data_IF_946486597438
#
_entry.id   IF_946486597438
#
_cell.length_a   1.000
_cell.length_b   1.000
_cell.length_c   1.000
_cell.angle_alpha   90.00
_cell.angle_beta   90.00
_cell.angle_gamma   90.00
#
_symmetry.space_group_name_H-M   'P 1'
#
loop_
_entity.id
_entity.type
_entity.pdbx_description
1 polymer ?
#
# COMPACT_ATOMS: atom_id res chain seq x y z
N UNK A 1 1.03 15.94 28.15
CA UNK A 1 1.35 16.95 27.13
C UNK A 1 0.62 16.11 25.74
N UNK A 2 -0.33 16.73 25.54
CA UNK A 2 -0.96 16.78 24.44
C UNK A 2 -1.42 15.24 23.58
N UNK A 3 -2.37 14.58 24.00
CA UNK A 3 -3.16 13.94 23.12
C UNK A 3 -3.57 14.19 21.72
N UNK A 4 -2.83 13.23 20.12
CA UNK A 4 -2.89 13.27 19.55
C UNK A 4 -4.45 13.03 19.05
N UNK A 5 -5.34 13.66 18.58
CA UNK A 5 -6.62 13.47 17.90
C UNK A 5 -6.83 12.56 16.76
N UNK A 6 -7.13 11.76 17.87
CA UNK A 6 -7.24 10.36 16.78
C UNK A 6 -8.26 10.32 15.69
N UNK A 7 -8.26 10.30 14.56
CA UNK A 7 -9.45 10.20 13.22
C UNK A 7 -10.44 9.32 13.77
N UNK A 8 -11.45 9.67 13.40
CA UNK A 8 -12.89 8.74 12.96
C UNK A 8 -13.41 7.31 12.51
N UNK A 9 -13.32 6.69 13.24
CA UNK A 9 -13.55 5.13 12.60
C UNK A 9 -14.00 5.22 11.45
N UNK A 10 -12.65 5.44 10.30
CA UNK A 10 -13.27 4.76 9.21
C UNK A 10 -13.89 3.63 8.79
N UNK A 11 -14.87 3.44 8.10
CA UNK A 11 -15.88 2.23 7.86
C UNK A 11 -14.90 0.88 7.62
N UNK A 12 -15.61 -0.49 7.73
CA UNK A 12 -14.41 -1.50 7.79
C UNK A 12 -14.04 -1.51 6.91
N UNK A 13 -12.65 -0.98 6.52
CA UNK A 13 -12.12 -1.56 5.23
C UNK A 13 -11.98 -2.78 5.05
N UNK A 14 -12.23 -3.51 3.70
CA UNK A 14 -12.53 -4.95 3.37
C UNK A 14 -11.21 -5.62 3.93
N UNK A 15 -11.41 -6.84 4.86
CA UNK A 15 -10.55 -7.74 5.06
C UNK A 15 -9.43 -7.90 4.48
N UNK A 16 -7.95 -6.63 4.29
CA UNK A 16 -7.03 -7.31 3.76
C UNK A 16 -5.82 -7.18 4.31
N UNK A 17 -4.71 -7.70 3.66
CA UNK A 17 -3.90 -7.70 4.27
C UNK A 17 -3.43 -5.70 4.54
N UNK A 18 -2.61 -5.54 5.52
CA UNK A 18 -1.94 -3.82 5.94
C UNK A 18 -1.05 -3.67 4.27
N UNK A 19 -0.56 -4.96 4.12
CA UNK A 19 0.53 -4.16 2.88
C UNK A 19 0.71 -5.18 1.94
N UNK A 20 0.71 -4.80 0.70
CA UNK A 20 0.63 -6.34 -0.85
C UNK A 20 1.80 -6.26 -0.69
N UNK A 21 2.94 -5.74 0.29
CA UNK A 21 3.94 -6.78 0.25
C UNK A 21 4.37 -7.85 -0.07
N UNK A 22 5.01 -8.59 -1.23
CA UNK A 22 5.30 -10.21 -1.07
C UNK A 22 6.58 -10.46 -0.86
N UNK A 23 6.98 -9.44 0.21
CA UNK A 23 8.89 -9.59 0.40
C UNK A 23 10.03 -9.77 -0.85
N UNK A 24 9.58 -9.29 -2.35
CA UNK A 24 10.57 -9.33 -3.05
C UNK A 24 10.29 -7.28 -3.75
N UNK A 25 11.20 -7.20 -3.92
CA UNK A 25 11.72 -5.43 -4.07
C UNK A 25 12.11 -5.48 -5.59
N UNK A 26 11.63 -4.91 -6.19
CA UNK A 26 12.09 -4.87 -7.46
C UNK A 26 12.54 -3.37 -8.05
N UNK A 27 12.22 -2.30 -7.20
CA UNK A 27 12.18 -0.75 -7.02
C UNK A 27 13.98 -0.30 -7.18
N UNK A 28 14.26 -0.92 -6.75
CA UNK A 28 15.81 -0.31 -7.06
C UNK A 28 16.29 -0.09 -8.60
N UNK A 29 15.26 -1.01 -9.58
CA UNK A 29 16.01 -0.91 -10.80
C UNK A 29 14.35 -0.74 -11.89
N UNK A 30 13.45 -1.15 -10.98
CA UNK A 30 12.17 -0.76 -11.76
C UNK A 30 11.18 0.88 -11.50
N UNK A 31 10.55 1.30 -12.20
CA UNK A 31 9.91 2.88 -11.40
C UNK A 31 8.67 1.95 -10.23
N UNK A 32 8.42 0.76 -11.02
CA UNK A 32 7.34 0.29 -10.03
C UNK A 32 7.37 -1.40 -10.17
N UNK A 33 7.27 -1.55 -8.73
CA UNK A 33 7.91 -2.95 -7.96
C UNK A 33 6.93 -4.31 -8.42
N UNK A 34 7.94 -4.89 -9.60
CA UNK A 34 6.99 -5.91 -10.34
C UNK A 34 6.17 -7.21 -9.14
N UNK A 35 6.58 -7.37 -7.92
CA UNK A 35 6.12 -8.06 -6.99
C UNK A 35 4.35 -7.46 -6.30
N UNK A 36 4.99 -6.52 -5.65
CA UNK A 36 3.63 -5.79 -5.16
C UNK A 36 2.50 -4.73 -6.28
N UNK A 37 3.38 -4.34 -7.28
CA UNK A 37 2.48 -3.39 -7.94
C UNK A 37 3.09 -1.65 -7.47
N UNK A 38 3.53 -1.58 -6.38
CA UNK A 38 3.70 -0.17 -5.90
C UNK A 38 5.26 0.60 -6.27
N UNK A 39 4.99 1.82 -6.24
CA UNK A 39 6.36 2.67 -7.06
C UNK A 39 6.88 2.43 -5.57
N UNK A 40 8.05 3.41 -5.84
CA UNK A 40 9.01 3.62 -4.47
C UNK A 40 8.53 4.97 -4.03
N UNK A 41 7.65 5.89 -3.74
CA UNK A 41 7.22 6.87 -3.62
C UNK A 41 6.22 6.08 -2.40
N UNK A 42 5.34 5.11 -3.07
CA UNK A 42 4.31 4.44 -2.18
C UNK A 42 4.54 3.74 -1.10
N UNK A 43 6.10 3.13 -1.35
CA UNK A 43 6.54 2.07 -0.23
C UNK A 43 6.92 2.79 0.81
N UNK A 44 7.59 3.89 0.24
CA UNK A 44 8.20 4.84 1.39
C UNK A 44 7.40 5.66 2.10
N UNK A 45 6.19 6.07 1.86
CA UNK A 45 5.10 6.18 2.43
C UNK A 45 3.87 5.83 2.88
N UNK A 46 4.03 4.61 2.71
CA UNK A 46 2.67 3.70 2.81
C UNK A 46 2.74 3.57 4.39
N UNK A 47 3.38 3.75 5.52
CA UNK A 47 3.46 4.35 6.94
C UNK A 47 2.64 5.32 7.56
N UNK A 48 2.90 6.32 6.60
CA UNK A 48 2.44 7.39 6.91
C UNK A 48 1.40 8.17 6.27
N UNK A 49 0.43 7.10 4.95
CA UNK A 49 -0.82 7.06 3.89
C UNK A 49 -1.62 7.63 5.20
N UNK A 50 -2.92 7.94 4.86
CA UNK A 50 -4.04 7.74 5.42
C UNK A 50 -4.97 6.92 4.74
N UNK A 51 -5.89 5.98 5.73
CA UNK A 51 -6.33 5.09 5.19
C UNK A 51 -7.12 5.09 3.10
N UNK A 52 -7.75 6.07 2.96
CA UNK A 52 -8.29 6.58 1.83
C UNK A 52 -6.65 6.78 0.72
N UNK A 53 -6.23 7.07 1.04
CA UNK A 53 -4.70 7.60 0.35
C UNK A 53 -4.23 5.42 -0.18
N UNK A 54 -4.24 4.76 0.54
CA UNK A 54 -3.79 3.36 1.00
C UNK A 54 -5.32 2.59 0.07
N UNK A 55 -5.95 3.04 0.33
CA UNK A 55 -7.03 2.75 -0.55
C UNK A 55 -7.00 2.88 -2.25
N UNK A 56 -6.35 4.28 -2.70
CA UNK A 56 -6.55 4.50 -4.11
C UNK A 56 -5.33 3.55 -4.46
N UNK A 57 -3.74 3.03 -3.70
CA UNK A 57 -2.88 2.64 -4.23
C UNK A 57 -3.46 1.18 -4.46
N UNK A 58 -4.64 0.60 -3.26
CA UNK A 58 -4.97 -0.92 -3.08
C UNK A 58 -6.26 -1.32 -4.48
N UNK A 59 -6.48 0.33 -5.01
CA UNK A 59 -7.39 -0.06 -6.51
C UNK A 59 -6.64 0.01 -7.62
N UNK A 60 -5.40 0.29 -7.36
CA UNK A 60 -5.04 0.42 -8.54
C UNK A 60 -4.17 -0.83 -8.93
N UNK A 61 -3.76 -1.13 -8.02
CA UNK A 61 -2.49 -2.58 -7.85
C UNK A 61 -3.23 -4.06 -8.65
N UNK A 62 -4.67 -4.03 -7.43
CA UNK A 62 -5.58 -4.89 -7.95
C UNK A 62 -6.38 -4.91 -9.46
N UNK A 63 -6.46 -3.49 -9.92
CA UNK A 63 -6.40 -3.41 -11.21
C UNK A 63 -5.50 -4.01 -12.42
N UNK A 64 -4.44 -3.87 -11.39
CA UNK A 64 -3.34 -3.92 -12.49
C UNK A 64 -2.66 -5.71 -12.60
N UNK A 65 -3.63 -6.70 -11.44
CA UNK A 65 -3.15 -7.79 -11.34
C UNK A 65 -2.32 -8.20 -10.20
N UNK A 66 -1.87 -7.22 -9.49
CA UNK A 66 -0.98 -7.50 -8.36
C UNK A 66 -1.69 -7.90 -7.04
N UNK A 67 -0.79 -8.11 -6.15
CA UNK A 67 0.24 -9.02 -6.06
C UNK A 67 0.64 -10.26 -6.30
N UNK A 68 1.87 -10.67 -7.36
CA UNK A 68 2.18 -11.50 -8.32
C UNK A 68 3.32 -12.28 -7.12
N UNK A 69 2.97 -13.14 -6.97
CA UNK A 69 3.73 -14.08 -6.09
C UNK A 69 4.44 -15.39 -6.75
N UNK A 70 4.70 -15.38 -8.09
CA UNK A 70 5.47 -15.75 -8.82
C UNK A 70 6.21 -14.97 -9.59
N UNK A 71 7.76 -14.60 -9.07
CA UNK A 71 8.95 -14.40 -9.77
C UNK A 71 9.82 -15.33 -10.43
#
# INVERSE_FOLDING_TARGET
MSQSPASPPAAPLPERPDTPCVAVCSTTFDDVCRGCGRTVDEVAQWVFMAPEEKEVVWLRILAQGYPRRNY
#
